data_IF_046667867605
#
_entry.id   IF_046667867605
#
_cell.length_a   1.000
_cell.length_b   1.000
_cell.length_c   1.000
_cell.angle_alpha   90.00
_cell.angle_beta   90.00
_cell.angle_gamma   90.00
#
_symmetry.space_group_name_H-M   'P 1'
#
loop_
_entity.id
_entity.type
_entity.pdbx_description
1 polymer ?
#
# COMPACT_ATOMS: atom_id res chain seq x y z
N UNK A 1 -5.54 5.52 16.70
CA UNK A 1 -4.95 5.66 15.51
C UNK A 1 -4.11 6.61 15.49
N UNK A 2 -3.49 6.61 14.11
CA UNK A 2 -2.01 7.03 13.99
C UNK A 2 -2.39 8.50 13.77
N UNK A 3 -1.44 9.07 14.28
CA UNK A 3 -1.54 10.88 14.52
C UNK A 3 -1.16 11.71 12.92
N UNK A 4 -1.99 12.69 12.56
CA UNK A 4 -1.24 13.26 11.38
C UNK A 4 -0.27 13.42 11.11
N UNK A 5 0.38 13.55 12.34
CA UNK A 5 2.69 13.86 12.12
C UNK A 5 2.79 12.33 11.46
N UNK A 6 2.80 11.33 11.96
CA UNK A 6 2.81 9.91 11.35
C UNK A 6 2.84 9.52 10.05
N UNK A 7 0.99 10.02 9.85
CA UNK A 7 0.69 9.77 8.86
C UNK A 7 1.79 10.65 7.69
N UNK A 8 1.90 12.06 7.90
CA UNK A 8 2.81 12.55 7.00
C UNK A 8 4.00 12.30 7.16
N UNK A 9 5.04 11.82 8.05
CA UNK A 9 6.03 11.32 8.36
C UNK A 9 6.27 10.17 7.24
N UNK A 10 5.10 8.85 7.02
CA UNK A 10 4.95 7.95 6.44
C UNK A 10 4.84 8.23 4.68
N UNK A 11 4.41 9.32 4.89
CA UNK A 11 3.74 10.07 3.17
C UNK A 11 5.45 10.21 2.72
N UNK A 12 6.02 10.89 3.64
CA UNK A 12 7.37 11.86 2.95
C UNK A 12 8.63 10.29 3.06
N UNK A 13 8.68 9.67 4.09
CA UNK A 13 9.52 8.52 3.61
C UNK A 13 9.43 7.31 2.41
N UNK A 14 7.88 7.48 2.23
CA UNK A 14 7.61 6.15 1.11
C UNK A 14 8.27 6.89 0.31
N UNK A 15 8.07 8.50 -0.25
CA UNK A 15 7.90 9.07 -1.69
C UNK A 15 9.22 9.79 -1.91
N UNK A 16 10.33 9.50 -0.84
CA UNK A 16 12.28 9.41 -0.98
C UNK A 16 12.57 8.06 -1.14
N UNK A 17 12.05 6.80 -1.44
CA UNK A 17 12.63 5.65 -1.96
C UNK A 17 13.16 6.22 -3.45
N UNK A 18 14.55 6.19 -2.91
CA UNK A 18 15.16 6.12 -4.79
C UNK A 18 15.06 5.22 -5.31
N UNK A 19 14.41 5.10 -6.84
CA UNK A 19 14.19 4.07 -7.73
C UNK A 19 13.20 4.00 -7.71
N UNK A 20 12.01 4.34 -6.76
CA UNK A 20 10.52 4.24 -6.82
C UNK A 20 10.03 5.60 -6.92
N UNK A 21 8.85 5.48 -8.13
CA UNK A 21 8.09 6.41 -8.11
C UNK A 21 6.23 6.37 -7.80
N UNK A 22 5.93 7.00 -7.55
CA UNK A 22 4.09 6.68 -6.43
C UNK A 22 3.38 8.55 -7.29
N UNK A 23 2.48 8.54 -7.51
CA UNK A 23 1.36 9.48 -7.35
C UNK A 23 0.95 9.51 -6.14
N UNK A 24 1.25 10.98 -5.76
CA UNK A 24 1.33 12.02 -4.43
C UNK A 24 -0.11 11.58 -3.66
N UNK A 25 -1.54 11.59 -5.33
CA UNK A 25 -2.75 11.15 -4.31
C UNK A 25 -2.61 9.60 -3.85
N UNK A 26 -2.66 9.04 -4.68
CA UNK A 26 -2.53 7.82 -4.27
C UNK A 26 -1.54 7.13 -3.24
N UNK A 27 -0.75 7.41 -3.07
CA UNK A 27 0.59 7.50 -1.83
C UNK A 27 -0.21 8.30 -0.71
N UNK A 28 -1.13 9.01 -0.38
CA UNK A 28 -1.52 9.76 0.46
C UNK A 28 -2.74 8.99 1.13
N UNK A 29 -3.50 8.78 0.17
CA UNK A 29 -4.89 7.55 0.20
C UNK A 29 -4.28 6.37 0.22
N UNK A 30 -3.30 5.66 0.31
CA UNK A 30 -2.71 4.28 0.58
C UNK A 30 -2.43 4.51 2.22
N UNK A 31 -1.81 5.12 2.51
CA UNK A 31 -1.32 6.30 3.90
C UNK A 31 -2.42 6.12 5.09
N UNK A 32 -3.59 7.15 4.24
CA UNK A 32 -4.31 7.07 5.19
C UNK A 32 -5.52 5.52 5.77
N UNK A 33 -5.82 4.67 4.43
CA UNK A 33 -6.36 3.48 4.74
C UNK A 33 -5.76 2.42 5.68
N UNK A 34 -4.31 2.45 5.54
CA UNK A 34 -3.68 1.49 6.28
C UNK A 34 -3.73 2.32 7.84
N UNK A 35 -3.27 3.85 8.11
CA UNK A 35 -3.64 4.08 9.28
C UNK A 35 -5.39 3.95 10.19
N UNK A 36 -6.65 3.62 9.03
CA UNK A 36 -7.43 3.03 9.35
C UNK A 36 -7.72 1.51 10.16
N UNK A 37 -6.58 0.70 8.95
CA UNK A 37 -6.73 -0.64 9.23
C UNK A 37 -5.69 -0.75 10.66
N UNK A 38 -4.36 -0.23 11.03
CA UNK A 38 -3.54 -0.20 11.74
C UNK A 38 -3.75 0.54 13.05
N UNK A 39 -5.32 0.75 13.48
CA UNK A 39 -4.81 1.89 14.44
C UNK A 39 -4.33 2.08 15.70
N UNK A 40 -3.81 0.97 15.84
CA UNK A 40 -2.66 1.34 17.20
C UNK A 40 -1.48 1.89 16.40
N UNK A 41 -0.85 3.12 17.08
CA UNK A 41 0.81 3.77 15.99
C UNK A 41 1.67 3.03 16.26
N UNK A 42 2.22 1.89 17.25
CA UNK A 42 3.04 1.22 17.13
C UNK A 42 2.69 0.16 15.47
N UNK A 43 1.83 -0.24 15.81
CA UNK A 43 1.37 -1.46 14.12
C UNK A 43 1.66 -0.53 13.34
N UNK A 44 1.05 0.46 12.76
CA UNK A 44 1.33 1.37 12.03
C UNK A 44 2.50 1.85 11.87
N UNK A 45 3.68 2.15 12.41
CA UNK A 45 4.32 2.49 12.01
C UNK A 45 5.44 0.96 11.57
N UNK A 46 4.76 0.18 12.25
CA UNK A 46 6.00 -1.51 11.69
C UNK A 46 5.58 -1.60 10.40
N UNK A 47 4.10 -1.63 9.97
CA UNK A 47 3.34 -1.59 9.09
C UNK A 47 4.75 -0.60 7.92
N UNK A 48 4.69 0.20 7.93
CA UNK A 48 5.63 0.98 6.90
C UNK A 48 6.59 0.93 6.85
N UNK A 49 7.64 0.54 8.12
CA UNK A 49 8.84 0.03 7.85
C UNK A 49 8.94 -0.69 6.74
N UNK A 50 7.82 -2.33 7.27
CA UNK A 50 7.54 -3.35 6.27
C UNK A 50 7.80 -3.13 4.59
N UNK A 51 6.63 -2.29 4.48
CA UNK A 51 6.22 -1.54 3.10
C UNK A 51 7.04 -0.92 2.57
N UNK A 52 7.66 0.19 3.25
CA UNK A 52 9.50 0.67 2.73
C UNK A 52 10.31 -0.66 2.11
N UNK A 53 10.80 -0.97 3.23
CA UNK A 53 11.44 -1.90 3.64
C UNK A 53 11.09 -2.82 1.29
N UNK A 54 10.45 -3.52 1.55
CA UNK A 54 9.65 -3.77 0.48
C UNK A 54 9.75 -3.18 -0.30
N UNK A 55 8.79 -2.22 -0.43
CA UNK A 55 9.35 -1.46 -1.84
C UNK A 55 11.02 -1.21 -2.47
N UNK A 56 11.89 -0.84 -1.22
CA UNK A 56 13.24 -1.04 -1.29
C UNK A 56 14.04 -2.07 -1.97
N UNK A 57 13.47 -3.73 -1.38
CA UNK A 57 13.67 -4.52 -2.25
C UNK A 57 13.34 -4.96 -3.69
N UNK A 58 12.08 -4.43 -3.58
CA UNK A 58 11.75 -4.54 -5.37
C UNK A 58 12.07 -3.13 -6.43
N UNK A 59 12.57 -2.71 -5.52
CA UNK A 59 13.65 -1.74 -6.71
C UNK A 59 14.97 -2.57 -7.20
N UNK A 60 15.82 -3.13 -5.87
CA UNK A 60 16.70 -3.56 -6.16
C UNK A 60 16.51 -5.03 -6.96
N UNK A 61 15.27 -5.75 -6.91
CA UNK A 61 15.06 -6.79 -7.47
C UNK A 61 14.06 -6.80 -8.16
N UNK A 62 13.55 -6.12 -9.30
CA UNK A 62 12.11 -6.07 -10.02
C UNK A 62 11.29 -7.19 -10.86
N UNK A 63 11.95 -8.52 -10.29
CA UNK A 63 11.49 -9.43 -10.45
C UNK A 63 10.44 -10.12 -9.88
N UNK A 64 10.40 -9.79 -8.69
CA UNK A 64 9.71 -10.05 -7.41
C UNK A 64 8.30 -9.88 -7.62
N UNK A 65 7.28 -10.77 -7.30
CA UNK A 65 5.82 -10.98 -7.26
C UNK A 65 5.39 -11.73 -8.22
N UNK A 66 3.79 -11.79 -8.15
CA UNK A 66 3.42 -12.34 -9.71
C UNK A 66 2.66 -11.31 -10.53
N UNK A 67 2.85 -11.62 -11.61
CA UNK A 67 2.39 -10.52 -12.97
C UNK A 67 0.94 -11.04 -12.63
N UNK A 68 0.00 -10.15 -12.68
CA UNK A 68 -1.49 -9.36 -12.75
C UNK A 68 -2.24 -10.14 -14.11
N UNK A 69 -3.30 -10.77 -14.12
CA UNK A 69 -4.00 -11.25 -14.85
C UNK A 69 -4.64 -10.33 -16.15
N UNK A 70 -4.64 -10.91 -17.40
CA UNK A 70 -5.70 -10.20 -18.45
C UNK A 70 -5.08 -8.96 -18.96
N UNK A 71 -5.49 -7.96 -18.69
CA UNK A 71 -5.20 -6.62 -19.34
C UNK A 71 -4.50 -6.01 -18.32
N UNK A 72 -3.46 -6.54 -17.71
CA UNK A 72 -2.54 -6.21 -16.44
C UNK A 72 -1.31 -6.62 -16.21
N UNK A 73 -1.27 -7.34 -17.46
CA UNK A 73 0.10 -8.35 -17.21
C UNK A 73 1.23 -7.44 -17.21
N UNK A 74 1.53 -6.21 -17.21
CA UNK A 74 2.48 -5.55 -17.17
C UNK A 74 2.72 -4.94 -15.87
N UNK A 75 1.53 -5.52 -15.13
CA UNK A 75 2.08 -4.94 -13.42
C UNK A 75 2.29 -6.43 -12.84
N UNK A 76 2.90 -6.23 -11.62
CA UNK A 76 3.71 -7.08 -10.94
C UNK A 76 2.68 -6.83 -9.45
N UNK A 77 2.15 -7.59 -8.69
CA UNK A 77 1.78 -7.89 -7.30
C UNK A 77 2.78 -8.75 -6.12
N UNK A 78 3.70 -7.90 -5.52
CA UNK A 78 4.03 -8.70 -4.74
C UNK A 78 3.01 -8.57 -2.95
N UNK A 79 3.28 -9.49 -2.51
CA UNK A 79 2.16 -10.06 -1.43
C UNK A 79 3.47 -10.59 -0.32
N UNK A 80 2.60 -9.60 1.04
CA UNK A 80 3.90 -9.88 2.16
C UNK A 80 3.00 -9.88 3.83
N UNK A 81 3.20 -10.40 4.36
CA UNK A 81 3.34 -10.37 6.16
C UNK A 81 3.30 -8.80 6.54
N UNK A 82 2.46 -8.57 7.21
CA UNK A 82 2.51 -7.51 8.43
C UNK A 82 2.95 -7.58 9.64
N UNK A 83 2.97 -8.95 10.12
CA UNK A 83 3.33 -9.31 11.15
C UNK A 83 2.10 -9.21 12.44
N UNK A 84 0.76 -8.55 12.01
CA UNK A 84 0.03 -8.03 13.43
C UNK A 84 -1.41 -8.81 12.39
N UNK A 85 -0.95 -9.95 11.91
CA UNK A 85 -2.55 -10.09 10.93
C UNK A 85 -2.73 -11.58 12.23
N UNK A 86 -4.51 -11.58 11.85
CA UNK A 86 -5.19 -12.72 12.99
C UNK A 86 -4.60 -14.08 12.50
N UNK A 87 -4.81 -13.74 10.52
CA UNK A 87 -4.32 -15.18 10.36
C UNK A 87 -2.95 -15.16 10.01
N UNK A 88 -1.89 -16.33 10.78
CA UNK A 88 -0.56 -16.13 10.86
C UNK A 88 0.11 -16.72 9.05
N UNK A 89 -0.78 -17.57 8.42
CA UNK A 89 -0.13 -18.04 7.55
C UNK A 89 -1.07 -17.47 6.07
N UNK A 90 -1.52 -16.69 5.93
CA UNK A 90 -1.94 -15.56 5.21
C UNK A 90 -1.72 -13.82 5.09
N UNK A 91 -0.25 -13.83 4.06
CA UNK A 91 0.12 -12.47 3.76
C UNK A 91 -1.23 -11.95 3.33
N UNK A 92 -1.61 -10.63 4.34
CA UNK A 92 -2.05 -9.81 4.34
C UNK A 92 -1.91 -8.35 3.94
N UNK A 93 -0.77 -7.95 3.67
CA UNK A 93 -0.06 -6.90 2.69
C UNK A 93 0.04 -7.48 1.22
N UNK A 94 -0.11 -5.79 0.30
CA UNK A 94 0.75 -6.17 -1.09
C UNK A 94 0.99 -4.99 -1.75
N UNK A 95 1.86 -4.91 -2.32
CA UNK A 95 2.02 -3.61 -3.03
C UNK A 95 2.13 -4.01 -5.34
N UNK A 96 1.30 -3.35 -5.37
CA UNK A 96 1.18 -3.20 -7.08
C UNK A 96 2.53 -2.57 -7.87
N UNK A 97 2.82 -2.38 -8.51
CA UNK A 97 4.07 -1.67 -9.01
C UNK A 97 4.01 -2.68 -11.01
N UNK A 98 5.13 -1.60 -11.47
CA UNK A 98 5.83 -1.93 -12.67
C UNK A 98 6.70 -1.31 -12.55
N UNK A 99 7.74 -2.11 -13.55
CA UNK A 99 9.11 -1.68 -14.04
C UNK A 99 9.27 -1.23 -15.12
N UNK A 100 9.42 0.31 -15.04
CA UNK A 100 9.54 1.00 -16.76
C UNK A 100 10.56 1.62 -16.81
N UNK A 101 11.50 2.67 -15.71
CA UNK A 101 12.64 3.30 -16.29
C UNK A 101 13.07 2.96 -14.18
N UNK A 102 12.06 3.69 -13.63
CA UNK A 102 11.71 3.51 -12.32
C UNK A 102 10.47 2.56 -11.98
N UNK A 103 10.94 1.68 -10.83
CA UNK A 103 9.74 1.28 -10.01
C UNK A 103 8.51 2.31 -9.87
N UNK A 104 7.35 1.87 -10.89
CA UNK A 104 6.39 2.23 -10.44
C UNK A 104 5.04 2.27 -9.41
N UNK A 105 4.90 2.56 -8.51
CA UNK A 105 4.28 1.56 -7.57
C UNK A 105 2.73 2.56 -7.59
N UNK A 106 2.02 1.67 -7.76
CA UNK A 106 0.17 2.05 -8.21
C UNK A 106 -0.37 1.94 -7.05
N UNK A 107 -0.16 1.05 -5.96
CA UNK A 107 -0.79 1.31 -4.85
C UNK A 107 -0.12 0.67 -3.84
N UNK A 108 -0.81 0.10 -2.44
CA UNK A 108 0.18 -0.66 -1.64
C UNK A 108 -1.25 -0.51 -0.63
N UNK A 109 -1.09 -1.90 0.14
CA UNK A 109 -2.29 -1.70 1.65
C UNK A 109 -2.53 -3.06 2.03
N UNK A 110 -3.85 -3.35 2.90
CA UNK A 110 -4.00 -3.92 3.59
C UNK A 110 -5.01 -4.83 2.10
N UNK A 111 -5.23 -6.26 2.30
CA UNK A 111 -5.89 -6.98 2.17
C UNK A 111 -7.32 -7.00 2.12
N UNK A 112 -7.80 -5.93 3.30
CA UNK A 112 -9.08 -5.72 3.85
C UNK A 112 -8.98 -4.62 4.20
N UNK A 113 -9.82 -4.03 3.32
CA UNK A 113 -10.31 -2.59 3.41
C UNK A 113 -10.85 -2.43 5.19
N UNK A 114 -11.31 -1.37 5.80
CA UNK A 114 -11.76 -1.16 6.40
C UNK A 114 -13.50 -0.80 5.83
N UNK A 115 -14.73 -1.10 6.24
CA UNK A 115 -15.77 -0.67 5.60
C UNK A 115 -16.23 0.61 5.53
N UNK A 116 -15.31 1.38 5.96
CA UNK A 116 -15.16 3.06 6.09
C UNK A 116 -14.38 3.87 6.31
N UNK A 117 -14.04 4.84 5.60
CA UNK A 117 -12.69 5.96 6.22
C UNK A 117 -13.35 6.97 6.35
N UNK A 118 -12.97 7.21 7.97
CA UNK A 118 -14.05 8.68 8.60
C UNK A 118 -12.67 9.43 8.72
N UNK A 119 -12.41 10.37 8.42
CA UNK A 119 -10.72 11.38 8.42
C UNK A 119 -11.78 12.80 8.86
N UNK A 120 -11.77 13.45 10.08
CA UNK A 120 -12.14 15.03 10.20
C UNK A 120 -13.48 14.77 10.25
N UNK A 121 -14.59 13.94 10.60
CA UNK A 121 -15.71 13.70 10.23
C UNK A 121 -16.38 13.68 9.02
N UNK A 122 -15.51 13.37 7.69
CA UNK A 122 -15.94 13.24 6.40
C UNK A 122 -15.91 12.13 6.18
N UNK A 123 -16.91 11.57 5.46
CA UNK A 123 -17.01 9.91 4.91
C UNK A 123 -16.26 10.07 3.52
N UNK A 124 -15.02 9.54 3.21
CA UNK A 124 -14.01 9.43 1.86
C UNK A 124 -14.59 8.79 1.06
N UNK A 125 -15.28 9.11 -0.12
CA UNK A 125 -16.16 8.34 -1.11
C UNK A 125 -15.19 7.31 -1.67
N UNK A 126 -15.32 6.07 -1.37
CA UNK A 126 -14.17 4.83 -1.70
C UNK A 126 -14.27 4.61 -3.66
N UNK A 127 -15.22 5.14 -4.09
CA UNK A 127 -15.63 4.92 -5.68
C UNK A 127 -13.93 4.73 -6.13
N UNK A 128 -13.11 5.71 -6.42
CA UNK A 128 -12.02 5.63 -6.72
C UNK A 128 -11.60 4.34 -6.96
N UNK A 129 -10.77 4.31 -5.07
CA UNK A 129 -10.73 3.13 -4.90
C UNK A 129 -10.60 1.79 -5.08
N UNK A 130 -12.19 1.37 -5.40
CA UNK A 130 -13.30 0.22 -5.56
C UNK A 130 -12.71 -0.06 -7.24
N UNK A 131 -12.97 1.19 -8.22
CA UNK A 131 -12.25 0.87 -9.71
C UNK A 131 -10.64 0.41 -9.50
N UNK A 132 -9.70 1.02 -8.85
CA UNK A 132 -8.53 0.87 -9.03
C UNK A 132 -8.59 -0.86 -8.41
N UNK A 133 -9.02 -1.17 -7.50
CA UNK A 133 -8.98 -2.25 -6.57
C UNK A 133 -9.75 -3.83 -7.22
N UNK A 134 -10.70 -3.03 -8.24
CA UNK A 134 -11.65 -4.31 -8.92
C UNK A 134 -10.49 -4.42 -10.51
N UNK A 135 -9.76 -3.90 -10.42
CA UNK A 135 -9.09 -4.19 -11.96
C UNK A 135 -7.59 -4.84 -10.83
N UNK A 136 -6.53 -3.92 -9.87
CA UNK A 136 -5.89 -4.92 -9.52
C UNK A 136 -5.96 -6.18 -8.50
N UNK A 137 -7.05 -6.46 -8.38
CA UNK A 137 -7.14 -7.86 -7.73
C UNK A 137 -7.18 -8.02 -6.21
N UNK A 138 -7.42 -6.73 -5.75
CA UNK A 138 -7.25 -6.18 -4.53
C UNK A 138 -8.71 -6.12 -4.03
N UNK A 139 -9.12 -7.03 -3.00
CA UNK A 139 -10.73 -7.01 -2.39
C UNK A 139 -10.24 -6.33 -1.10
#
# INVERSE_FOLDING_TARGET
>A
MASRKQKIEAIKRIAMISGAEMNDFHLTADVIILAEVFSDPFEFNSVIEIIIKEIEETVKDPSRGEDLKWDLRDLKKLKFYSGFNQYPQKKDLRVVYQLIKNIVVYGFGHRWLPKSIEENGVLLDTSIYEKIKQRAGIR
#
